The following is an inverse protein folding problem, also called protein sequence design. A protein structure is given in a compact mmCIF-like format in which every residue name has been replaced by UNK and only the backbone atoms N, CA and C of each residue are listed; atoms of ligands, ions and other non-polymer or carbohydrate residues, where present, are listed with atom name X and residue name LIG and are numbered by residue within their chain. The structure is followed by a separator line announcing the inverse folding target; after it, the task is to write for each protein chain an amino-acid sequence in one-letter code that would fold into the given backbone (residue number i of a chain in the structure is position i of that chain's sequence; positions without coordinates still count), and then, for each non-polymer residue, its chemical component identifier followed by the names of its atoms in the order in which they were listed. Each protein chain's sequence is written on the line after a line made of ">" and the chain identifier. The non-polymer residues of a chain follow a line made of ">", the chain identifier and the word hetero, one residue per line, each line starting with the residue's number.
data_IF_077040446923
#
_entry.id   IF_077040446923
#
_cell.length_a   1.000
_cell.length_b   1.000
_cell.length_c   1.000
_cell.angle_alpha   90.00
_cell.angle_beta   90.00
_cell.angle_gamma   90.00
#
_symmetry.space_group_name_H-M   'P 1'
#
loop_
_entity.id
_entity.type
_entity.pdbx_description
1 polymer ?
2 non-polymer ?
3 water ?
#
# COMPACT_ATOMS: atom_id res chain seq x y z
N UNK A 1 -1.55 11.38 9.63
CA UNK A 1 -1.00 10.37 8.71
C UNK A 1 -2.11 9.41 8.32
N UNK A 2 -1.80 8.57 7.33
CA UNK A 2 -2.71 7.55 6.83
C UNK A 2 -2.02 6.20 6.64
N UNK A 3 -2.84 5.17 6.66
CA UNK A 3 -2.48 3.85 6.20
C UNK A 3 -3.13 3.64 4.85
N UNK A 4 -2.41 2.99 3.97
CA UNK A 4 -2.97 2.50 2.72
C UNK A 4 -2.73 1.00 2.64
N UNK A 5 -3.78 0.24 2.39
CA UNK A 5 -3.71 -1.21 2.25
C UNK A 5 -3.94 -1.57 0.78
N UNK A 6 -3.10 -2.44 0.24
CA UNK A 6 -3.28 -3.03 -1.07
C UNK A 6 -2.77 -4.46 -1.02
N UNK A 7 -3.09 -5.25 -2.02
CA UNK A 7 -2.65 -6.62 -2.08
C UNK A 7 -2.00 -6.88 -3.39
N UNK A 8 -1.09 -7.84 -3.38
CA UNK A 8 -0.27 -8.20 -4.56
C UNK A 8 -0.28 -9.71 -4.76
N UNK A 9 -0.10 -10.16 -6.00
CA UNK A 9 -0.11 -11.60 -6.28
C UNK A 9 1.10 -12.37 -5.76
N UNK A 10 2.25 -11.74 -5.53
CA UNK A 10 3.30 -12.38 -4.73
C UNK A 10 4.34 -11.34 -4.36
N UNK A 11 5.47 -11.84 -3.86
CA UNK A 11 6.46 -11.04 -3.22
C UNK A 11 7.24 -10.20 -4.19
N UNK A 12 7.52 -10.70 -5.39
CA UNK A 12 8.34 -9.94 -6.33
C UNK A 12 7.63 -8.65 -6.73
N UNK A 13 6.36 -8.73 -7.10
CA UNK A 13 5.61 -7.54 -7.42
C UNK A 13 5.44 -6.64 -6.20
N UNK A 14 5.12 -7.20 -5.04
CA UNK A 14 4.91 -6.39 -3.87
C UNK A 14 6.20 -5.61 -3.56
N UNK A 15 7.33 -6.29 -3.56
CA UNK A 15 8.59 -5.62 -3.20
C UNK A 15 9.00 -4.61 -4.26
N UNK A 16 8.81 -4.92 -5.55
CA UNK A 16 9.18 -3.99 -6.61
C UNK A 16 8.38 -2.70 -6.47
N UNK A 17 7.07 -2.84 -6.27
CA UNK A 17 6.19 -1.69 -6.19
C UNK A 17 6.51 -0.88 -4.94
N UNK A 18 6.68 -1.54 -3.81
CA UNK A 18 6.96 -0.83 -2.56
C UNK A 18 8.30 -0.11 -2.59
N UNK A 19 9.30 -0.77 -3.16
CA UNK A 19 10.61 -0.13 -3.26
C UNK A 19 10.54 1.08 -4.23
N UNK A 20 9.78 1.00 -5.32
CA UNK A 20 9.58 2.16 -6.22
C UNK A 20 8.89 3.31 -5.46
N UNK A 21 7.91 2.99 -4.63
CA UNK A 21 7.17 4.01 -3.90
C UNK A 21 8.10 4.66 -2.88
N UNK A 22 8.98 3.88 -2.25
CA UNK A 22 9.97 4.44 -1.33
C UNK A 22 10.94 5.35 -2.09
N UNK A 23 11.43 4.89 -3.23
CA UNK A 23 12.36 5.70 -4.03
C UNK A 23 11.74 7.03 -4.44
N UNK A 24 10.44 7.02 -4.72
CA UNK A 24 9.69 8.20 -5.12
C UNK A 24 9.23 9.01 -3.94
N UNK A 25 9.56 8.54 -2.73
CA UNK A 25 9.33 9.22 -1.47
C UNK A 25 7.82 9.46 -1.21
N UNK A 26 7.01 8.52 -1.73
CA UNK A 26 5.57 8.60 -1.59
C UNK A 26 5.04 7.91 -0.34
N UNK A 27 5.86 7.04 0.23
CA UNK A 27 5.56 6.35 1.50
C UNK A 27 6.79 6.39 2.36
N UNK A 28 6.59 6.34 3.68
CA UNK A 28 7.70 6.23 4.61
C UNK A 28 8.08 4.79 4.92
N UNK A 29 7.11 3.89 4.84
CA UNK A 29 7.40 2.50 5.12
C UNK A 29 6.25 1.62 4.68
N UNK A 30 6.58 0.34 4.53
CA UNK A 30 5.65 -0.71 4.16
C UNK A 30 5.86 -1.93 5.06
N UNK A 31 4.76 -2.60 5.42
CA UNK A 31 4.80 -3.87 6.12
C UNK A 31 4.09 -4.89 5.20
N UNK A 32 4.80 -5.95 4.82
CA UNK A 32 4.30 -6.95 3.86
C UNK A 32 4.14 -8.27 4.56
N UNK A 33 3.03 -8.94 4.33
CA UNK A 33 2.82 -10.29 4.88
C UNK A 33 1.82 -11.05 4.01
N UNK A 34 2.04 -12.35 3.89
CA UNK A 34 1.15 -13.23 3.14
C UNK A 34 -0.26 -13.31 3.72
N UNK A 35 -1.21 -13.55 2.82
CA UNK A 35 -2.55 -13.97 3.24
C UNK A 35 -3.17 -14.79 2.13
N UNK A 36 -4.28 -15.42 2.45
CA UNK A 36 -5.09 -16.13 1.47
C UNK A 36 -6.36 -15.34 1.24
N UNK A 37 -6.63 -15.02 -0.02
CA UNK A 37 -7.79 -14.22 -0.40
C UNK A 37 -8.90 -15.12 -0.96
N UNK A 38 -10.14 -14.81 -0.62
CA UNK A 38 -11.32 -15.48 -1.10
C UNK A 38 -12.27 -14.45 -1.64
N UNK A 39 -12.78 -14.68 -2.85
CA UNK A 39 -13.65 -13.71 -3.49
C UNK A 39 -14.38 -14.41 -4.64
N UNK A 40 -15.31 -13.71 -5.28
CA UNK A 40 -16.06 -14.25 -6.41
C UNK A 40 -15.36 -13.96 -7.71
N UNK A 41 -15.28 -15.00 -8.54
CA UNK A 41 -14.91 -14.86 -9.95
C UNK A 41 -15.86 -15.71 -10.77
N UNK A 42 -16.67 -15.06 -11.60
CA UNK A 42 -17.53 -15.72 -12.59
C UNK A 42 -18.37 -16.85 -11.96
N UNK A 43 -19.07 -16.51 -10.89
CA UNK A 43 -20.04 -17.41 -10.29
C UNK A 43 -19.43 -18.50 -9.41
N UNK A 44 -18.12 -18.39 -9.15
CA UNK A 44 -17.39 -19.36 -8.35
C UNK A 44 -16.62 -18.65 -7.24
N UNK A 45 -16.46 -19.29 -6.09
CA UNK A 45 -15.58 -18.75 -5.07
C UNK A 45 -14.16 -19.15 -5.43
N UNK A 46 -13.33 -18.14 -5.58
CA UNK A 46 -11.95 -18.25 -5.97
C UNK A 46 -11.09 -17.97 -4.74
N UNK A 47 -9.99 -18.69 -4.63
CA UNK A 47 -8.94 -18.36 -3.69
C UNK A 47 -7.69 -17.99 -4.46
N UNK A 48 -6.91 -17.07 -3.88
CA UNK A 48 -5.59 -16.74 -4.39
C UNK A 48 -4.66 -16.45 -3.21
N UNK A 49 -3.45 -16.97 -3.23
CA UNK A 49 -2.41 -16.60 -2.27
C UNK A 49 -1.79 -15.29 -2.71
N UNK A 50 -1.71 -14.37 -1.77
CA UNK A 50 -1.28 -13.01 -2.04
C UNK A 50 -0.30 -12.52 -0.98
N UNK A 51 0.26 -11.34 -1.26
CA UNK A 51 1.02 -10.59 -0.25
C UNK A 51 0.29 -9.29 0.01
N UNK A 52 -0.17 -9.08 1.23
CA UNK A 52 -0.78 -7.82 1.59
C UNK A 52 0.26 -6.81 2.01
N UNK A 53 0.00 -5.53 1.76
CA UNK A 53 0.94 -4.44 2.03
C UNK A 53 0.23 -3.32 2.77
N UNK A 54 0.78 -3.01 3.92
CA UNK A 54 0.34 -1.91 4.75
C UNK A 54 1.37 -0.79 4.55
N UNK A 55 0.94 0.30 3.96
CA UNK A 55 1.77 1.46 3.66
C UNK A 55 1.45 2.62 4.57
N UNK A 56 2.46 3.39 4.94
CA UNK A 56 2.28 4.51 5.88
C UNK A 56 2.77 5.77 5.20
N UNK A 57 1.93 6.81 5.16
CA UNK A 57 2.35 8.07 4.51
C UNK A 57 1.54 9.25 5.07
N UNK A 58 1.77 10.43 4.49
CA UNK A 58 1.02 11.62 4.86
C UNK A 58 -0.30 11.70 4.15
N UNK A 59 -1.27 12.33 4.80
CA UNK A 59 -2.56 12.57 4.17
C UNK A 59 -2.48 13.29 2.83
N UNK A 60 -1.64 14.33 2.77
CA UNK A 60 -1.58 15.16 1.58
C UNK A 60 -1.00 14.43 0.37
N UNK A 61 -0.36 13.27 0.58
CA UNK A 61 0.18 12.48 -0.50
C UNK A 61 -0.80 11.41 -1.05
N UNK A 62 -2.00 11.32 -0.49
CA UNK A 62 -2.94 10.25 -0.87
C UNK A 62 -3.21 10.18 -2.37
N UNK A 63 -3.61 11.29 -3.00
CA UNK A 63 -4.01 11.21 -4.40
C UNK A 63 -2.84 10.84 -5.31
N UNK A 64 -1.68 11.41 -5.03
CA UNK A 64 -0.50 11.09 -5.80
C UNK A 64 -0.13 9.62 -5.61
N UNK A 65 -0.22 9.14 -4.37
CA UNK A 65 0.15 7.76 -4.08
C UNK A 65 -0.83 6.79 -4.74
N UNK A 66 -2.12 7.11 -4.65
CA UNK A 66 -3.13 6.28 -5.25
C UNK A 66 -2.90 6.17 -6.76
N UNK A 67 -2.60 7.29 -7.41
CA UNK A 67 -2.33 7.24 -8.85
C UNK A 67 -1.11 6.40 -9.16
N UNK A 68 -0.04 6.55 -8.39
CA UNK A 68 1.15 5.76 -8.64
C UNK A 68 0.91 4.27 -8.42
N UNK A 69 0.14 3.91 -7.40
CA UNK A 69 -0.16 2.51 -7.22
C UNK A 69 -0.95 2.00 -8.40
N UNK A 70 -1.92 2.78 -8.90
CA UNK A 70 -2.69 2.33 -10.06
C UNK A 70 -1.75 2.04 -11.22
N UNK A 71 -0.77 2.92 -11.40
CA UNK A 71 0.18 2.83 -12.50
C UNK A 71 1.19 1.71 -12.34
N UNK A 72 1.43 1.26 -11.11
CA UNK A 72 2.44 0.22 -10.87
C UNK A 72 1.85 -1.18 -10.60
N UNK A 73 0.55 -1.25 -10.39
CA UNK A 73 -0.03 -2.46 -9.81
C UNK A 73 -0.17 -3.56 -10.85
N UNK A 74 0.17 -4.80 -10.48
CA UNK A 74 -0.10 -5.94 -11.39
C UNK A 74 -1.56 -6.29 -11.63
N UNK A 75 -2.46 -5.86 -10.76
CA UNK A 75 -3.87 -6.09 -10.96
C UNK A 75 -4.53 -4.98 -11.78
N UNK A 76 -5.41 -5.38 -12.71
CA UNK A 76 -6.28 -4.46 -13.44
C UNK A 76 -7.15 -3.65 -12.48
N UNK A 77 -7.70 -4.32 -11.47
CA UNK A 77 -8.55 -3.67 -10.48
C UNK A 77 -7.99 -3.96 -9.09
N UNK A 78 -6.99 -3.20 -8.68
CA UNK A 78 -6.40 -3.43 -7.35
C UNK A 78 -7.26 -2.82 -6.29
N UNK A 79 -7.10 -3.30 -5.06
CA UNK A 79 -7.64 -2.63 -3.88
C UNK A 79 -6.62 -1.60 -3.42
N UNK A 80 -7.04 -0.34 -3.33
CA UNK A 80 -6.19 0.72 -2.82
C UNK A 80 -6.99 1.48 -1.77
N UNK A 81 -6.80 1.10 -0.51
CA UNK A 81 -7.71 1.42 0.60
C UNK A 81 -7.02 2.33 1.60
N UNK A 82 -7.55 3.53 1.77
CA UNK A 82 -7.03 4.52 2.70
C UNK A 82 -7.80 4.44 4.01
N UNK A 83 -7.09 4.25 5.12
CA UNK A 83 -7.64 4.37 6.46
C UNK A 83 -6.87 5.43 7.21
N UNK A 84 -7.59 6.45 7.67
CA UNK A 84 -6.97 7.55 8.38
C UNK A 84 -6.52 7.09 9.76
N UNK A 85 -5.39 7.64 10.20
CA UNK A 85 -4.87 7.34 11.53
C UNK A 85 -5.36 8.41 12.49
N UNK A 86 -6.10 7.99 13.51
CA UNK A 86 -6.71 8.93 14.44
C UNK A 86 -5.73 9.56 15.42
N UNK A 87 -4.64 8.88 15.72
CA UNK A 87 -3.56 9.47 16.52
C UNK A 87 -2.32 8.60 16.39
N UNK A 88 -1.17 9.21 16.60
CA UNK A 88 0.13 8.52 16.53
C UNK A 88 1.10 9.26 17.43
N UNK A 89 2.09 8.55 17.95
CA UNK A 89 3.15 9.21 18.72
C UNK A 89 3.92 10.18 17.85
N UNK A 90 4.17 11.36 18.40
CA UNK A 90 4.79 12.42 17.62
C UNK A 90 6.15 12.10 17.02
N UNK A 91 7.01 11.41 17.76
CA UNK A 91 8.35 11.11 17.23
C UNK A 91 8.26 10.29 15.92
N UNK A 92 7.31 9.37 15.87
CA UNK A 92 7.11 8.61 14.66
C UNK A 92 6.56 9.48 13.53
N UNK A 93 5.57 10.30 13.85
CA UNK A 93 4.99 11.18 12.86
C UNK A 93 6.05 12.10 12.27
N UNK A 94 6.92 12.63 13.11
CA UNK A 94 8.00 13.52 12.62
C UNK A 94 8.93 12.79 11.66
N UNK A 95 9.28 11.56 12.00
CA UNK A 95 10.11 10.74 11.15
C UNK A 95 9.41 10.48 9.81
N UNK A 96 8.13 10.13 9.85
CA UNK A 96 7.41 9.85 8.62
C UNK A 96 7.36 11.08 7.71
N UNK A 97 7.14 12.26 8.29
CA UNK A 97 7.14 13.50 7.50
C UNK A 97 8.54 13.76 6.91
N UNK A 98 9.56 13.54 7.71
CA UNK A 98 10.94 13.74 7.25
C UNK A 98 11.26 12.85 6.07
N UNK A 99 10.73 11.62 6.09
CA UNK A 99 11.09 10.62 5.08
C UNK A 99 10.23 10.66 3.82
N UNK A 100 9.22 11.51 3.77
CA UNK A 100 8.37 11.58 2.59
C UNK A 100 8.61 12.89 1.82
N UNK A 101 8.24 12.90 0.56
CA UNK A 101 8.63 13.94 -0.38
C UNK A 101 8.00 15.27 -0.02
N UNK A 102 8.70 16.34 -0.40
CA UNK A 102 8.27 17.69 -0.08
C UNK A 102 8.16 18.57 -1.30
X LIG B 1 -1.68 -16.30 -6.35
#
# INVERSE_FOLDING_TARGET
>A
MIIVYTTFPDWESAEKVVKTLLKERLIACANLREHRAFYWWEGKIEEDKEVGAILKTREDLWEELKERIKELHPYDVPAIIRIDVDDVNEDYLKWLIEETKK
>B hetero
1 CU CU
#
